data_IF_450246600729
#
_entry.id   IF_450246600729
#
_cell.length_a   1.000
_cell.length_b   1.000
_cell.length_c   1.000
_cell.angle_alpha   90.00
_cell.angle_beta   90.00
_cell.angle_gamma   90.00
#
_symmetry.space_group_name_H-M   'P 1'
#
loop_
_entity.id
_entity.type
_entity.pdbx_description
1 polymer ?
#
# COMPACT_ATOMS: atom_id res chain seq x y z
N UNK A 1 66.00 0.61 -18.00
CA UNK A 1 64.48 1.14 -17.95
C UNK A 1 63.63 0.38 -19.35
N UNK A 2 63.12 -0.89 -18.80
CA UNK A 2 61.85 -1.63 -19.28
C UNK A 2 61.32 -2.39 -18.30
N UNK A 3 61.72 -2.60 -17.08
CA UNK A 3 60.76 -3.51 -16.03
C UNK A 3 59.75 -3.38 -15.68
N UNK A 4 59.71 -2.18 -15.51
CA UNK A 4 58.85 -1.27 -13.86
C UNK A 4 57.06 -0.98 -14.79
N UNK A 5 57.28 -1.09 -16.01
CA UNK A 5 56.04 -0.96 -16.43
C UNK A 5 55.05 -1.67 -16.95
N UNK A 6 55.56 -3.00 -16.87
CA UNK A 6 54.68 -4.09 -17.17
C UNK A 6 53.89 -4.67 -15.88
N UNK A 7 54.45 -4.38 -14.78
CA UNK A 7 53.53 -4.71 -13.47
C UNK A 7 52.34 -3.71 -13.12
N UNK A 8 52.50 -2.32 -13.95
CA UNK A 8 51.40 -1.70 -13.51
C UNK A 8 49.76 -2.11 -14.64
N UNK A 9 50.29 -2.73 -15.61
CA UNK A 9 49.21 -2.83 -16.51
C UNK A 9 48.27 -4.18 -16.23
N UNK A 10 48.89 -5.48 -15.51
CA UNK A 10 48.65 -6.39 -15.16
C UNK A 10 47.16 -6.06 -13.68
N UNK A 11 47.96 -5.04 -12.83
CA UNK A 11 46.74 -4.60 -11.73
C UNK A 11 45.66 -3.90 -12.08
N UNK A 12 45.38 -3.19 -13.15
CA UNK A 12 44.26 -2.67 -13.28
C UNK A 12 43.13 -3.80 -13.91
N UNK A 13 43.29 -4.71 -14.93
CA UNK A 13 42.89 -5.72 -15.33
C UNK A 13 41.66 -6.20 -14.25
N UNK A 14 42.24 -6.66 -12.90
CA UNK A 14 41.31 -7.29 -12.46
C UNK A 14 40.27 -6.39 -11.30
N UNK A 15 40.03 -5.52 -11.58
CA UNK A 15 38.85 -4.35 -11.00
C UNK A 15 37.86 -4.72 -11.85
N UNK A 16 37.66 -5.20 -12.60
CA UNK A 16 36.75 -5.06 -13.73
C UNK A 16 35.41 -6.22 -13.59
N UNK A 17 35.68 -7.44 -12.88
CA UNK A 17 35.43 -8.17 -12.84
C UNK A 17 34.45 -8.84 -11.76
N UNK A 18 33.41 -7.70 -10.97
CA UNK A 18 32.45 -7.87 -10.67
C UNK A 18 31.24 -7.37 -10.03
N UNK A 19 30.65 -6.94 -11.61
CA UNK A 19 29.27 -6.40 -11.46
C UNK A 19 27.99 -7.67 -11.88
N UNK A 20 28.02 -8.64 -11.20
CA UNK A 20 27.11 -9.01 -11.59
C UNK A 20 25.95 -8.03 -11.44
N UNK A 21 25.41 -8.75 -13.23
CA UNK A 21 23.37 -7.92 -12.79
C UNK A 21 22.61 -8.05 -11.74
N UNK A 22 22.39 -7.38 -10.65
CA UNK A 22 21.18 -7.72 -9.75
C UNK A 22 19.69 -8.17 -10.77
N UNK A 23 19.68 -9.13 -10.44
CA UNK A 23 18.29 -9.48 -11.10
C UNK A 23 17.36 -8.61 -10.57
N UNK A 24 17.16 -7.45 -10.39
CA UNK A 24 16.09 -6.79 -10.43
C UNK A 24 14.07 -6.99 -11.23
N UNK A 25 13.75 -7.63 -10.28
CA UNK A 25 12.32 -7.64 -10.87
C UNK A 25 11.35 -6.92 -10.54
N UNK A 26 10.74 -6.15 -11.62
CA UNK A 26 9.79 -4.87 -11.39
C UNK A 26 8.52 -5.32 -11.14
N UNK A 27 7.59 -5.08 -9.89
CA UNK A 27 6.43 -4.95 -9.84
C UNK A 27 5.90 -3.98 -10.10
N UNK A 28 4.85 -4.09 -11.29
CA UNK A 28 3.58 -2.60 -11.54
C UNK A 28 2.33 -3.24 -10.77
N UNK A 29 2.26 -2.17 -9.53
CA UNK A 29 0.77 -2.32 -8.54
C UNK A 29 0.28 -1.22 -9.01
N UNK A 30 -0.98 -1.38 -10.13
CA UNK A 30 -1.99 0.33 -10.51
C UNK A 30 -2.97 0.31 -9.17
N UNK A 31 -3.37 1.81 -9.35
CA UNK A 31 -4.28 2.08 -8.40
C UNK A 31 -5.56 1.55 -7.90
N UNK A 32 -6.00 0.89 -8.86
CA UNK A 32 -7.08 0.00 -8.99
C UNK A 32 -6.87 -1.17 -7.95
N UNK A 33 -5.80 -1.99 -7.93
CA UNK A 33 -5.21 -2.90 -7.24
C UNK A 33 -5.03 -2.57 -5.69
N UNK A 34 -4.32 -1.47 -5.59
CA UNK A 34 -4.28 -0.57 -3.92
C UNK A 34 -6.31 -0.74 -3.23
N UNK A 35 -6.62 -0.04 -4.10
CA UNK A 35 -8.35 0.52 -3.94
C UNK A 35 -9.28 -0.76 -3.77
N UNK A 36 -8.64 -2.00 -4.46
CA UNK A 36 -9.41 -3.21 -3.89
C UNK A 36 -8.77 -3.95 -2.83
N UNK A 37 -7.62 -3.68 -2.68
CA UNK A 37 -7.03 -4.12 -1.29
C UNK A 37 -7.66 -3.41 -0.06
N UNK A 38 -7.91 -2.06 -0.17
CA UNK A 38 -8.36 -1.35 1.03
C UNK A 38 -9.84 -1.53 1.08
N UNK A 39 -10.56 -1.85 -0.06
CA UNK A 39 -11.83 -2.36 0.22
C UNK A 39 -11.83 -3.44 0.81
N UNK A 40 -11.30 -4.54 0.50
CA UNK A 40 -11.16 -5.99 0.93
C UNK A 40 -10.98 -5.93 2.27
N UNK A 41 -9.89 -4.92 3.16
CA UNK A 41 -9.01 -5.42 4.13
C UNK A 41 -10.14 -4.29 5.33
N UNK A 42 -10.43 -3.34 4.42
CA UNK A 42 -11.20 -2.26 5.80
C UNK A 42 -13.11 -2.33 5.28
N UNK A 43 -12.86 -1.95 4.35
CA UNK A 43 -14.49 -1.70 3.86
C UNK A 43 -15.08 -3.16 3.51
N UNK A 44 -14.68 -4.08 3.97
CA UNK A 44 -15.33 -5.66 3.62
C UNK A 44 -17.56 -5.78 4.45
N UNK A 45 -17.03 -4.60 5.55
CA UNK A 45 -18.30 -4.77 6.32
C UNK A 45 -20.09 -4.68 5.70
N UNK A 46 -21.36 -4.52 5.74
CA UNK A 46 -22.19 -4.54 5.30
C UNK A 46 -21.94 -3.30 3.98
N UNK A 47 -22.31 -3.18 3.45
CA UNK A 47 -22.43 -2.26 2.06
C UNK A 47 -21.17 -1.02 2.02
N UNK A 48 -20.43 -1.82 2.37
CA UNK A 48 -18.85 -1.82 1.80
C UNK A 48 -18.50 -0.51 2.54
N UNK A 49 -19.01 -0.19 4.14
CA UNK A 49 -19.10 0.45 5.26
C UNK A 49 -17.75 0.41 6.46
N UNK A 50 -16.96 1.23 6.77
CA UNK A 50 -16.46 0.79 8.20
C UNK A 50 -16.74 2.20 9.04
N UNK A 51 -17.22 1.17 9.97
CA UNK A 51 -18.22 2.16 11.48
C UNK A 51 -17.22 2.41 11.89
N UNK A 52 -16.78 4.32 12.42
CA UNK A 52 -16.03 4.81 13.32
C UNK A 52 -16.29 5.09 14.58
N UNK A 53 -18.05 5.10 14.68
CA UNK A 53 -18.81 4.76 15.90
C UNK A 53 -20.26 4.46 15.77
N UNK A 54 -20.50 3.41 16.41
CA UNK A 54 -21.90 2.94 16.01
C UNK A 54 -21.88 1.43 15.19
N UNK A 55 -23.09 0.90 14.96
CA UNK A 55 -23.12 -0.42 14.45
C UNK A 55 -24.14 -0.30 12.89
N UNK A 56 -24.18 -0.83 12.18
CA UNK A 56 -25.60 -1.15 10.96
C UNK A 56 -26.84 -0.54 11.50
N UNK A 57 -27.10 -0.93 12.87
CA UNK A 57 -28.13 -0.41 13.33
C UNK A 57 -28.51 0.27 14.39
N UNK A 58 -27.58 0.75 14.75
CA UNK A 58 -27.93 1.93 15.29
C UNK A 58 -27.97 3.49 14.57
N UNK A 59 -29.07 4.33 15.14
CA UNK A 59 -29.64 5.31 14.68
C UNK A 59 -28.82 6.27 14.57
N UNK A 60 -27.78 6.67 15.54
CA UNK A 60 -26.89 7.70 15.34
C UNK A 60 -25.48 6.42 15.40
N UNK A 61 -24.90 6.90 13.88
CA UNK A 61 -23.75 5.76 13.71
C UNK A 61 -22.52 7.20 12.77
N UNK A 62 -21.23 6.60 13.17
CA UNK A 62 -20.19 7.14 11.83
C UNK A 62 -19.38 6.51 11.19
N UNK A 63 -19.70 6.52 9.79
CA UNK A 63 -19.04 5.50 9.03
C UNK A 63 -17.98 5.96 7.84
N UNK A 64 -17.54 5.58 7.17
CA UNK A 64 -16.52 6.25 5.94
C UNK A 64 -17.03 5.05 4.97
N UNK A 65 -16.90 5.10 3.57
CA UNK A 65 -16.98 5.14 2.76
C UNK A 65 -16.83 5.53 1.43
N UNK A 66 -16.95 4.22 0.13
CA UNK A 66 -16.56 4.68 -1.07
C UNK A 66 -14.98 5.35 -1.20
N UNK A 67 -14.50 4.22 -0.90
CA UNK A 67 -13.00 4.90 -0.33
C UNK A 67 -12.44 4.71 -1.99
N UNK A 68 -11.58 5.60 -2.27
CA UNK A 68 -10.58 5.75 -3.28
C UNK A 68 -9.58 6.36 -3.53
N UNK A 69 -8.40 5.33 -3.79
CA UNK A 69 -7.03 5.73 -4.14
C UNK A 69 -6.98 6.20 -5.65
N UNK A 70 -5.67 7.39 -4.90
CA UNK A 70 -4.97 8.22 -6.14
C UNK A 70 -3.32 8.67 -5.99
N UNK A 71 -2.94 8.73 -6.99
CA UNK A 71 -1.62 9.13 -6.74
C UNK A 71 -1.35 10.33 -7.30
N UNK A 72 -0.32 11.37 -6.50
CA UNK A 72 -0.16 12.51 -6.52
C UNK A 72 1.30 12.65 -6.26
N UNK A 73 2.48 12.87 -7.46
CA UNK A 73 3.62 12.89 -7.12
C UNK A 73 4.20 12.05 -6.89
N UNK A 74 5.07 11.61 -5.06
CA UNK A 74 5.31 10.35 -4.53
C UNK A 74 4.92 9.83 -3.68
N UNK A 75 3.48 10.27 -3.33
CA UNK A 75 2.63 10.10 -2.42
C UNK A 75 1.12 9.01 -3.23
N UNK A 76 0.23 8.88 -2.08
CA UNK A 76 -0.47 7.97 -2.55
C UNK A 76 -1.96 8.72 -1.62
N UNK A 77 -2.39 9.26 -2.53
CA UNK A 77 -3.69 9.84 -1.60
C UNK A 77 -4.91 8.70 -1.64
N UNK A 78 -5.56 8.68 -0.28
CA UNK A 78 -6.50 7.95 -0.17
C UNK A 78 -8.08 8.91 0.01
N UNK A 79 -8.82 9.21 -0.70
CA UNK A 79 -10.26 9.92 -0.19
C UNK A 79 -11.65 9.07 0.47
N UNK A 80 -12.10 9.38 1.13
CA UNK A 80 -12.83 8.48 1.78
C UNK A 80 -14.06 9.37 2.20
N UNK A 81 -15.31 9.10 1.83
CA UNK A 81 -16.41 9.68 2.55
C UNK A 81 -16.80 9.39 3.41
N UNK A 82 -17.28 10.10 4.29
CA UNK A 82 -17.69 10.25 5.70
C UNK A 82 -19.48 10.48 6.14
N UNK A 83 -20.29 9.75 6.81
CA UNK A 83 -21.47 10.30 6.92
C UNK A 83 -21.23 9.82 8.39
N UNK A 84 -21.91 11.30 9.67
CA UNK A 84 -21.89 11.38 11.04
C UNK A 84 -23.11 11.62 10.94
N UNK A 85 -24.00 11.11 11.75
CA UNK A 85 -25.29 11.28 12.62
C UNK A 85 -24.79 11.46 13.85
N UNK A 86 -24.72 12.29 14.69
CA UNK A 86 -23.99 12.58 15.80
C UNK A 86 -24.99 13.29 17.22
N UNK A 87 -25.65 12.45 17.97
CA UNK A 87 -26.55 12.82 18.76
C UNK A 87 -27.15 11.96 20.00
N UNK A 88 -28.20 11.85 20.26
CA UNK A 88 -29.10 11.42 21.29
C UNK A 88 -30.20 10.38 20.23
N UNK A 89 -29.66 8.95 20.13
CA UNK A 89 -31.09 8.03 20.02
C UNK A 89 -31.85 8.36 21.06
N UNK A 90 -33.12 8.83 20.10
CA UNK A 90 -34.24 8.67 20.65
C UNK A 90 -35.78 8.19 19.76
N UNK A 91 -36.25 7.02 20.19
CA UNK A 91 -37.03 6.10 19.51
C UNK A 91 -36.87 5.79 17.99
N UNK A 92 -35.56 5.40 18.36
CA UNK A 92 -34.76 4.25 16.68
C UNK A 92 -34.48 5.79 16.19
N UNK A 93 -34.74 7.28 16.17
CA UNK A 93 -33.92 8.34 15.49
C UNK A 93 -32.76 8.78 16.33
N UNK A 94 -32.02 9.45 15.53
CA UNK A 94 -30.79 9.90 15.91
C UNK A 94 -31.10 11.42 15.70
N UNK A 95 -31.35 11.68 17.42
CA UNK A 95 -32.07 13.80 17.48
C UNK A 95 -30.20 13.91 17.62
N UNK A 96 -30.15 15.07 16.38
CA UNK A 96 -28.66 15.75 16.39
C UNK A 96 -28.50 16.17 15.41
N UNK A 97 -26.79 16.28 14.88
CA UNK A 97 -26.48 17.13 13.92
C UNK A 97 -25.86 15.74 12.67
N UNK A 98 -26.44 16.09 11.40
CA UNK A 98 -25.76 15.43 10.19
C UNK A 98 -24.75 15.46 9.57
N UNK A 99 -23.83 15.13 9.14
CA UNK A 99 -22.73 15.94 8.38
C UNK A 99 -22.11 14.29 7.35
N UNK A 100 -21.73 15.18 6.04
CA UNK A 100 -21.02 13.96 5.13
C UNK A 100 -19.87 14.99 4.46
N UNK A 101 -18.88 15.13 5.61
CA UNK A 101 -17.93 15.49 5.03
C UNK A 101 -16.85 14.37 3.98
N UNK A 102 -16.01 14.78 3.39
CA UNK A 102 -15.07 14.04 2.54
C UNK A 102 -13.75 14.44 3.42
N UNK A 103 -12.88 12.95 3.32
CA UNK A 103 -11.77 13.05 4.22
C UNK A 103 -10.69 12.78 3.15
N UNK A 104 -9.78 13.13 3.55
CA UNK A 104 -8.72 12.95 2.68
C UNK A 104 -6.94 12.88 3.39
N UNK A 105 -6.29 11.53 3.31
CA UNK A 105 -4.88 11.23 3.50
C UNK A 105 -4.06 10.89 2.73
N UNK A 106 -2.97 11.31 2.59
CA UNK A 106 -1.74 11.18 2.19
C UNK A 106 -0.81 10.60 2.38
N UNK A 107 -0.10 9.55 2.18
CA UNK A 107 1.31 8.95 2.98
C UNK A 107 2.14 8.01 1.62
N UNK A 108 3.08 8.18 2.48
CA UNK A 108 4.42 7.87 1.40
C UNK A 108 4.33 6.31 0.91
N UNK A 109 4.74 5.33 0.06
CA UNK A 109 4.88 4.03 0.34
C UNK A 109 6.45 3.44 0.60
N UNK A 110 6.39 2.72 0.85
CA UNK A 110 7.87 2.19 1.82
C UNK A 110 8.29 0.32 1.71
N UNK A 111 8.82 0.14 1.48
CA UNK A 111 9.34 -1.59 1.56
C UNK A 111 9.74 -1.71 3.42
N UNK A 112 9.10 -2.72 3.60
CA UNK A 112 9.55 -3.37 4.80
C UNK A 112 9.38 -4.98 4.81
N UNK A 113 10.51 -5.27 4.55
CA UNK A 113 11.28 -7.11 4.19
C UNK A 113 10.82 -7.63 2.96
N UNK A 114 9.63 -8.33 2.85
CA UNK A 114 9.01 -8.61 1.54
C UNK A 114 7.90 -8.12 1.62
N UNK A 115 7.78 -6.84 1.93
CA UNK A 115 6.31 -6.17 2.17
C UNK A 115 5.99 -4.82 1.91
N UNK A 116 5.05 -4.21 0.81
CA UNK A 116 5.15 -3.04 0.73
C UNK A 116 3.84 -2.26 1.81
N UNK A 117 4.40 -1.16 2.74
CA UNK A 117 3.56 -0.63 3.42
C UNK A 117 4.03 0.78 3.07
N UNK A 118 2.74 1.64 3.86
CA UNK A 118 2.84 2.92 4.00
C UNK A 118 2.87 3.73 5.38
N UNK A 119 3.68 4.87 5.44
CA UNK A 119 3.61 5.97 5.65
C UNK A 119 3.63 7.37 5.70
N UNK A 120 4.26 8.18 6.83
CA UNK A 120 4.17 9.49 6.98
C UNK A 120 2.56 9.98 6.43
N UNK A 121 1.65 9.13 7.33
CA UNK A 121 0.47 10.15 6.82
C UNK A 121 -0.01 10.89 7.23
N UNK A 122 0.01 11.99 6.17
CA UNK A 122 -0.24 13.28 6.41
C UNK A 122 -2.36 13.48 6.00
N UNK A 123 -2.53 14.39 6.76
CA UNK A 123 -4.04 14.81 6.75
C UNK A 123 -3.94 15.78 5.87
N UNK A 124 -4.66 15.81 5.02
CA UNK A 124 -5.03 16.88 3.72
C UNK A 124 -5.95 17.18 3.97
N UNK A 125 -7.33 16.40 4.60
CA UNK A 125 -8.88 16.87 3.94
C UNK A 125 -9.61 16.25 5.30
N UNK A 126 -9.98 17.04 6.30
CA UNK A 126 -10.38 16.27 7.45
C UNK A 126 -12.02 17.24 7.24
N UNK A 127 -13.26 16.96 8.32
CA UNK A 127 -13.92 17.83 8.99
C UNK A 127 -13.77 19.15 9.62
N UNK A 128 -14.42 20.16 9.59
CA UNK A 128 -14.83 21.27 10.22
C UNK A 128 -15.04 20.81 11.49
N UNK A 129 -15.86 20.07 11.66
CA UNK A 129 -16.11 19.91 13.29
C UNK A 129 -15.48 18.93 14.35
N UNK A 130 -15.17 19.37 15.13
CA UNK A 130 -13.50 19.11 16.65
C UNK A 130 -13.69 17.20 16.62
N UNK A 131 -15.52 17.31 17.25
CA UNK A 131 -15.66 15.65 17.47
C UNK A 131 -15.82 14.68 16.39
N UNK A 132 -15.89 15.40 15.37
CA UNK A 132 -15.93 13.91 14.02
C UNK A 132 -14.25 13.76 13.73
N UNK A 133 -13.27 15.12 13.71
CA UNK A 133 -11.83 14.61 13.65
C UNK A 133 -11.16 14.28 14.44
N UNK A 134 -12.09 13.50 15.69
CA UNK A 134 -11.35 13.55 16.99
C UNK A 134 -11.32 11.76 16.73
N UNK A 135 -12.83 11.34 15.62
CA UNK A 135 -12.32 9.70 15.00
C UNK A 135 -12.10 9.69 13.93
N UNK A 136 -11.92 10.73 12.91
CA UNK A 136 -11.66 10.55 11.17
C UNK A 136 -9.69 10.74 11.43
N UNK A 137 -9.35 11.35 12.63
CA UNK A 137 -7.74 11.49 12.85
C UNK A 137 -6.93 10.06 13.04
N UNK A 138 -7.27 9.13 13.99
CA UNK A 138 -7.09 8.23 13.90
C UNK A 138 -7.31 7.07 12.39
N UNK A 139 -8.56 7.20 12.63
CA UNK A 139 -8.76 6.03 10.82
C UNK A 139 -7.62 6.53 9.85
N UNK A 140 -7.63 7.66 9.87
CA UNK A 140 -7.31 7.81 8.34
C UNK A 140 -5.59 8.03 9.33
N UNK A 141 -5.10 7.79 10.28
CA UNK A 141 -3.38 8.23 10.20
C UNK A 141 -3.22 6.63 10.63
N UNK A 142 -3.72 5.59 10.67
CA UNK A 142 -3.17 4.87 11.22
C UNK A 142 -4.32 3.33 10.25
N UNK A 143 -5.38 3.18 10.87
CA UNK A 143 -6.02 2.10 10.10
C UNK A 143 -5.90 2.09 8.29
N UNK A 144 -6.15 3.34 7.69
CA UNK A 144 -5.83 3.14 6.62
C UNK A 144 -4.94 2.74 6.20
N UNK A 145 -3.63 3.18 6.56
CA UNK A 145 -2.08 3.03 6.41
C UNK A 145 -1.65 1.44 5.90
N UNK A 146 -1.94 0.87 7.11
CA UNK A 146 -1.94 -0.50 7.85
C UNK A 146 -3.25 -1.69 7.09
N UNK A 147 -4.10 -1.07 6.75
CA UNK A 147 -5.33 -1.83 5.44
C UNK A 147 -4.85 -1.57 4.23
N UNK A 148 -3.81 -1.22 4.12
CA UNK A 148 -2.85 -1.14 2.65
C UNK A 148 -2.02 -1.56 2.34
N UNK A 149 -1.00 -2.25 3.49
CA UNK A 149 -0.24 -3.57 3.37
C UNK A 149 -0.07 -4.33 2.39
N UNK A 150 1.15 -4.46 1.96
CA UNK A 150 0.45 -5.39 0.46
C UNK A 150 1.94 -6.36 0.51
N UNK A 151 1.42 -7.74 0.78
CA UNK A 151 2.79 -8.75 0.97
C UNK A 151 3.16 -8.71 -0.74
N UNK A 152 3.89 -8.55 -0.91
CA UNK A 152 5.01 -8.40 -2.20
C UNK A 152 5.34 -10.10 -2.53
N UNK A 153 5.91 -10.64 -1.49
CA UNK A 153 6.33 -11.85 -1.57
C UNK A 153 4.91 -12.96 -1.95
N UNK A 154 4.06 -12.90 -1.42
CA UNK A 154 2.81 -13.47 -1.51
C UNK A 154 2.29 -13.32 -2.84
N UNK A 155 1.84 -12.17 -3.48
CA UNK A 155 1.60 -11.82 -4.52
C UNK A 155 2.15 -12.05 -5.76
N UNK A 156 3.74 -12.52 -5.64
CA UNK A 156 4.47 -12.94 -6.72
C UNK A 156 4.49 -14.24 -6.35
N UNK A 157 4.40 -15.36 -5.18
CA UNK A 157 3.98 -16.64 -4.94
C UNK A 157 2.98 -16.71 -5.75
N UNK A 158 1.89 -16.30 -5.61
CA UNK A 158 0.72 -16.56 -6.26
C UNK A 158 0.66 -16.45 -7.70
N UNK A 159 1.39 -15.28 -7.87
CA UNK A 159 1.59 -15.43 -9.65
C UNK A 159 2.55 -16.57 -10.03
N UNK A 160 3.51 -16.49 -9.57
CA UNK A 160 4.50 -18.10 -10.19
C UNK A 160 3.46 -19.49 -9.91
N UNK A 161 2.81 -19.57 -8.77
CA UNK A 161 1.76 -20.92 -8.92
C UNK A 161 0.92 -20.79 -9.85
N UNK A 162 0.21 -19.81 -10.55
CA UNK A 162 -0.58 -19.70 -11.21
C UNK A 162 0.16 -19.80 -13.06
N UNK A 163 1.30 -19.98 -13.12
CA UNK A 163 2.06 -20.26 -14.02
C UNK A 163 2.42 -21.44 -14.04
N UNK A 164 2.58 -22.30 -13.07
CA UNK A 164 3.00 -23.41 -12.94
C UNK A 164 2.27 -24.73 -13.58
N UNK A 165 0.40 -23.94 -13.30
CA UNK A 165 -0.41 -25.38 -13.60
C UNK A 165 -0.53 -25.59 -15.41
N UNK A 166 0.15 -25.07 -15.92
CA UNK A 166 0.32 -25.04 -17.11
C UNK A 166 1.64 -25.40 -17.66
N UNK A 167 3.06 -25.55 -16.92
CA UNK A 167 4.34 -26.58 -17.29
C UNK A 167 4.62 -27.38 -16.07
N UNK A 168 5.13 -28.44 -16.95
CA UNK A 168 5.78 -29.44 -15.43
C UNK A 168 6.40 -29.20 -14.76
N UNK A 169 7.23 -27.73 -14.64
CA UNK A 169 8.03 -27.42 -13.67
C UNK A 169 7.47 -26.64 -12.45
N UNK A 170 7.85 -26.78 -11.29
CA UNK A 170 7.50 -26.20 -10.05
C UNK A 170 8.65 -25.15 -10.16
N UNK A 171 7.89 -24.06 -10.18
CA UNK A 171 8.48 -22.55 -9.50
C UNK A 171 8.25 -22.23 -8.28
N UNK A 172 9.38 -22.06 -7.40
CA UNK A 172 9.04 -21.06 -5.96
C UNK A 172 9.99 -19.94 -6.02
N UNK A 173 9.58 -19.16 -5.25
CA UNK A 173 9.85 -18.09 -5.01
C UNK A 173 10.62 -18.23 -3.39
N UNK A 174 12.10 -18.33 -2.95
CA UNK A 174 12.84 -18.89 -1.66
C UNK A 174 12.97 -17.42 -0.96
N UNK A 175 12.78 -16.40 -1.34
CA UNK A 175 13.45 -14.95 -0.91
C UNK A 175 13.07 -13.72 -1.74
N UNK A 176 12.19 -12.68 -1.32
CA UNK A 176 12.14 -11.08 -2.13
C UNK A 176 12.85 -10.30 -0.92
N UNK A 177 13.20 -9.07 -1.20
CA UNK A 177 13.36 -8.24 -1.09
C UNK A 177 13.27 -6.52 -1.40
N UNK A 178 12.14 -6.10 -1.07
CA UNK A 178 11.86 -4.79 -1.90
C UNK A 178 13.23 -3.79 -1.68
N UNK A 179 13.67 -3.49 -2.83
CA UNK A 179 14.94 -2.60 -3.05
C UNK A 179 14.49 -0.86 -3.22
N UNK A 180 13.65 -0.46 -4.01
CA UNK A 180 13.35 0.43 -4.61
C UNK A 180 11.76 0.64 -4.79
N UNK A 181 11.17 1.90 -4.27
CA UNK A 181 9.64 2.03 -4.85
C UNK A 181 9.49 3.56 -5.89
N UNK A 182 8.81 3.90 -6.71
CA UNK A 182 8.38 4.76 -7.47
C UNK A 182 6.91 5.12 -7.76
N UNK A 183 6.55 6.13 -7.75
CA UNK A 183 5.05 6.15 -8.55
C UNK A 183 5.37 6.90 -9.92
N UNK A 184 4.79 6.43 -10.94
CA UNK A 184 4.90 6.58 -12.20
C UNK A 184 3.73 6.81 -12.89
N UNK A 185 3.00 7.53 -12.91
CA UNK A 185 1.64 8.35 -13.60
C UNK A 185 0.27 7.62 -12.26
N UNK A 186 -0.38 6.36 -12.68
CA UNK A 186 -1.22 6.06 -12.09
C UNK A 186 -0.54 4.60 -11.37
N UNK A 187 0.90 3.99 -11.55
CA UNK A 187 1.37 2.94 -11.06
C UNK A 187 2.48 3.10 -10.26
N UNK A 188 2.11 2.25 -9.23
CA UNK A 188 3.61 2.40 -8.07
C UNK A 188 4.25 1.24 -8.62
N UNK A 189 5.35 1.48 -8.89
CA UNK A 189 6.55 0.68 -9.27
C UNK A 189 7.43 0.31 -7.89
N UNK A 190 7.87 -1.18 -7.82
CA UNK A 190 8.23 -1.84 -6.92
C UNK A 190 9.40 -2.66 -7.93
N UNK A 191 10.46 -2.12 -7.22
CA UNK A 191 11.79 -3.32 -7.69
C UNK A 191 12.24 -3.98 -6.31
N UNK A 192 12.52 -5.57 -6.50
CA UNK A 192 12.36 -6.36 -5.93
C UNK A 192 13.57 -7.06 -6.41
N UNK A 193 13.89 -7.67 -5.62
CA UNK A 193 15.76 -8.60 -5.83
C UNK A 193 14.93 -9.78 -5.11
N UNK A 194 14.73 -10.80 -5.76
CA UNK A 194 13.95 -12.16 -5.76
C UNK A 194 15.13 -13.55 -5.65
N UNK A 195 15.53 -14.50 -5.43
CA UNK A 195 16.21 -15.31 -5.32
C UNK A 195 14.47 -17.03 -5.50
N UNK A 196 14.80 -16.99 -7.22
CA UNK A 196 13.80 -18.29 -7.75
C UNK A 196 14.24 -19.46 -8.18
N UNK A 197 13.51 -20.34 -7.80
CA UNK A 197 14.39 -22.04 -7.97
C UNK A 197 13.30 -22.64 -8.87
N UNK A 198 13.37 -23.80 -9.28
CA UNK A 198 13.32 -24.22 -10.20
C UNK A 198 13.19 -26.11 -9.90
N UNK A 199 12.63 -26.62 -9.91
CA UNK A 199 12.39 -27.92 -9.30
C UNK A 199 11.19 -28.63 -10.73
#
# INVERSE_FOLDING_TARGET
>A
MNKVWLSIACSFLLLAAGALPSRAVELRIGRDALERTLKQQLFAGPNGRFYLKGTPSSACAVYADDARVTFIQDRILVKVKTRARMGKSVGGACIGISLSPQAEVSMAPYGEGESIGFRDAQLVKVSDQRELNFLLTPFLSRQVPSSMKVDAADLLRKALESSTVSSNYKVTLDRLKVHSMQIKGNTLIVDVDGDISVK
#
